data_IF_850870223071
#
_entry.id   IF_850870223071
#
_cell.length_a   1.000
_cell.length_b   1.000
_cell.length_c   1.000
_cell.angle_alpha   90.00
_cell.angle_beta   90.00
_cell.angle_gamma   90.00
#
_symmetry.space_group_name_H-M   'P 1'
#
loop_
_entity.id
_entity.type
_entity.pdbx_description
1 polymer ?
#
# COMPACT_ATOMS: atom_id res chain seq x y z
N UNK A 1 -1.84 12.94 0.68
CA UNK A 1 -1.74 11.58 1.37
C UNK A 1 -2.99 10.79 0.46
N UNK A 2 -2.88 9.59 0.86
CA UNK A 2 -3.43 8.22 0.14
C UNK A 2 -5.26 8.91 0.45
N UNK A 3 -5.78 9.42 1.40
CA UNK A 3 -6.67 10.12 1.86
C UNK A 3 -7.19 11.00 0.54
N UNK A 4 -6.32 11.88 0.89
CA UNK A 4 -7.12 12.83 -0.69
C UNK A 4 -6.75 12.38 -2.22
N UNK A 5 -6.23 11.73 -2.44
CA UNK A 5 -6.06 10.92 -3.67
C UNK A 5 -7.52 10.21 -3.92
N UNK A 6 -7.41 9.25 -2.89
CA UNK A 6 -8.90 7.94 -2.77
C UNK A 6 -10.09 8.96 -2.38
N UNK A 7 -10.14 10.18 -2.04
CA UNK A 7 -11.36 10.35 -0.89
C UNK A 7 -11.63 9.87 0.05
N UNK A 8 -10.77 9.00 1.05
CA UNK A 8 -11.06 8.18 2.00
C UNK A 8 -10.95 8.98 3.37
N UNK A 9 -11.94 8.62 4.95
CA UNK A 9 -11.27 9.15 5.93
C UNK A 9 -10.15 8.70 6.37
N UNK A 10 -9.64 8.85 7.55
CA UNK A 10 -8.70 8.65 8.38
C UNK A 10 -8.84 6.96 8.21
N UNK A 11 -9.60 6.46 9.28
CA UNK A 11 -9.68 5.12 9.57
C UNK A 11 -9.69 4.13 8.57
N UNK A 12 -10.57 3.99 7.79
CA UNK A 12 -10.26 3.28 6.29
C UNK A 12 -8.75 3.66 5.38
N UNK A 13 -8.18 4.84 5.39
CA UNK A 13 -6.91 4.93 4.92
C UNK A 13 -5.77 4.04 5.78
N UNK A 14 -6.05 4.31 7.19
CA UNK A 14 -5.36 3.26 8.17
C UNK A 14 -5.18 1.88 8.11
N UNK A 15 -6.39 1.46 7.59
CA UNK A 15 -6.56 0.11 7.43
C UNK A 15 -6.12 -0.58 6.24
N UNK A 16 -6.27 0.08 5.17
CA UNK A 16 -5.65 0.16 3.82
C UNK A 16 -3.80 0.13 4.00
N UNK A 17 -3.56 1.18 4.37
CA UNK A 17 -1.98 0.88 4.85
C UNK A 17 -1.69 -0.48 6.00
N UNK A 18 -2.32 -0.58 6.84
CA UNK A 18 -1.86 -2.09 7.31
C UNK A 18 -2.43 -2.95 6.81
N UNK A 19 -3.29 -3.45 5.93
CA UNK A 19 -3.52 -4.54 4.83
C UNK A 19 -1.74 -4.53 4.02
N UNK A 20 -1.87 -3.77 3.53
CA UNK A 20 -0.20 -3.21 2.51
C UNK A 20 0.87 -3.40 3.30
N UNK A 21 1.12 -2.97 4.15
CA UNK A 21 2.42 -3.94 5.48
C UNK A 21 2.29 -5.10 5.17
N UNK A 22 1.19 -5.68 5.84
CA UNK A 22 0.76 -7.11 6.04
C UNK A 22 1.28 -8.27 4.69
N UNK A 23 0.67 -7.45 3.87
CA UNK A 23 0.81 -8.54 2.54
C UNK A 23 2.16 -7.76 2.03
N UNK A 24 3.57 -6.88 2.49
CA UNK A 24 4.80 -7.23 1.76
C UNK A 24 5.09 -5.99 1.03
N UNK A 25 3.58 -4.90 0.39
CA UNK A 25 3.51 -3.84 -0.39
C UNK A 25 4.38 -2.81 -0.15
N UNK A 26 4.28 -1.94 1.39
CA UNK A 26 5.02 -1.35 1.61
C UNK A 26 5.89 -1.57 3.33
N UNK A 27 6.69 -0.92 3.24
CA UNK A 27 7.79 -1.05 4.48
C UNK A 27 6.93 -0.72 5.90
N UNK A 28 7.64 -0.65 7.15
CA UNK A 28 6.81 -0.55 8.47
C UNK A 28 6.96 1.12 8.47
N UNK A 29 6.36 1.72 9.28
CA UNK A 29 6.23 2.89 9.71
C UNK A 29 7.32 3.84 10.17
N UNK A 30 8.65 4.60 9.31
CA UNK A 30 9.47 5.18 9.56
C UNK A 30 9.25 6.77 10.24
N UNK A 31 8.96 6.91 11.61
CA UNK A 31 8.78 8.22 11.86
C UNK A 31 7.81 9.52 11.30
N UNK A 32 7.92 10.39 10.73
CA UNK A 32 7.56 11.69 9.39
C UNK A 32 7.93 11.21 8.80
N UNK A 33 8.45 10.35 8.00
CA UNK A 33 8.49 9.38 6.89
C UNK A 33 7.83 9.17 6.27
N UNK A 34 7.60 9.13 4.67
CA UNK A 34 6.80 8.22 3.86
C UNK A 34 7.14 6.93 3.93
N UNK A 35 6.25 5.80 4.38
CA UNK A 35 6.47 4.56 4.14
C UNK A 35 7.07 4.43 2.60
N UNK A 36 8.42 3.14 2.86
CA UNK A 36 8.92 2.83 1.51
C UNK A 36 8.11 1.88 0.78
N UNK A 37 8.32 1.70 -0.61
CA UNK A 37 7.13 0.92 -1.18
C UNK A 37 8.21 -0.23 -1.96
N UNK A 38 7.76 -1.90 -1.48
CA UNK A 38 8.59 -3.04 -1.34
C UNK A 38 8.35 -3.52 -2.68
N UNK A 39 7.51 -3.08 -3.47
CA UNK A 39 7.10 -4.19 -4.53
C UNK A 39 7.43 -3.09 -6.06
N UNK A 40 7.81 -3.52 -6.82
CA UNK A 40 7.92 -2.24 -8.03
C UNK A 40 6.63 -2.57 -8.70
N UNK A 41 6.46 -1.19 -9.29
CA UNK A 41 4.92 -0.70 -10.13
C UNK A 41 4.85 -2.00 -10.55
N UNK A 42 4.86 -3.02 -11.30
CA UNK A 42 4.67 -3.72 -12.27
C UNK A 42 4.24 -5.19 -11.64
N UNK A 43 4.34 -5.21 -10.58
CA UNK A 43 4.09 -6.36 -9.88
C UNK A 43 2.58 -6.92 -9.75
N UNK A 44 1.72 -5.76 -10.49
CA UNK A 44 0.31 -6.26 -10.04
C UNK A 44 -0.06 -6.93 -11.40
N UNK A 45 0.79 -6.50 -12.63
CA UNK A 45 0.94 -7.91 -13.51
C UNK A 45 0.84 -8.91 -13.43
N UNK A 46 2.25 -9.11 -12.45
CA UNK A 46 2.49 -10.89 -12.48
C UNK A 46 1.50 -11.16 -11.73
N UNK A 47 0.99 -10.81 -10.38
CA UNK A 47 -0.11 -11.14 -9.69
C UNK A 47 -1.15 -11.35 -11.03
N UNK A 48 -2.12 -11.22 -11.62
CA UNK A 48 -3.10 -11.28 -12.17
C UNK A 48 -2.70 -12.24 -13.39
N UNK A 49 -1.60 -12.28 -13.95
CA UNK A 49 -0.56 -13.21 -14.80
C UNK A 49 -1.03 -14.47 -14.29
N UNK A 50 -0.30 -14.67 -12.60
CA UNK A 50 -0.48 -16.01 -11.59
C UNK A 50 -2.06 -16.39 -11.75
N UNK A 51 -3.15 -15.16 -11.36
CA UNK A 51 -4.64 -15.78 -10.93
C UNK A 51 -5.17 -16.06 -12.62
N UNK A 52 -5.08 -15.82 -13.70
CA UNK A 52 -5.68 -16.59 -15.03
C UNK A 52 -4.73 -18.07 -14.93
#
# INVERSE_FOLDING_TARGET
TLQRRLRLGYGRAARILDMMQREGIIGPPDGPRPREVLKRPDWLEEIDHQLR
#
